data_IF_847793221492
#
_entry.id   IF_847793221492
#
_cell.length_a   1.000
_cell.length_b   1.000
_cell.length_c   1.000
_cell.angle_alpha   90.00
_cell.angle_beta   90.00
_cell.angle_gamma   90.00
#
_symmetry.space_group_name_H-M   'P 1'
#
loop_
_entity.id
_entity.type
_entity.pdbx_description
1 polymer ?
#
# COMPACT_ATOMS: atom_id res chain seq x y z
N UNK A 1 8.07 -35.68 4.70
CA UNK A 1 7.70 -35.04 3.86
C UNK A 1 6.42 -34.09 4.01
N UNK A 2 6.56 -33.53 5.69
CA UNK A 2 5.24 -32.67 5.76
C UNK A 2 4.80 -31.23 5.35
N UNK A 3 4.06 -31.65 4.03
CA UNK A 3 3.66 -30.25 3.26
C UNK A 3 3.73 -29.01 3.71
N UNK A 4 3.88 -27.96 3.05
CA UNK A 4 4.22 -26.86 2.63
C UNK A 4 3.04 -25.71 3.39
N UNK A 5 1.48 -26.60 4.32
CA UNK A 5 0.74 -25.64 4.55
C UNK A 5 0.26 -25.08 6.09
N UNK A 6 1.57 -25.42 6.79
CA UNK A 6 1.64 -24.18 8.20
C UNK A 6 2.16 -23.10 7.97
N UNK A 7 2.97 -22.87 6.34
CA UNK A 7 2.72 -21.05 6.75
C UNK A 7 2.06 -20.39 6.20
N UNK A 8 0.92 -21.02 6.09
CA UNK A 8 -0.30 -19.80 5.23
C UNK A 8 -0.87 -19.11 6.19
N UNK A 9 -1.02 -18.89 7.04
CA UNK A 9 -1.19 -18.19 8.17
C UNK A 9 -0.99 -16.86 8.49
N UNK A 10 0.03 -16.28 7.31
CA UNK A 10 -0.15 -14.94 7.92
C UNK A 10 -0.43 -13.61 8.14
N UNK A 11 -1.01 -14.22 9.15
CA UNK A 11 -2.28 -13.28 9.87
C UNK A 11 -2.20 -11.98 8.81
N UNK A 12 -3.70 -12.04 8.40
CA UNK A 12 -3.90 -10.96 7.14
C UNK A 12 -4.20 -9.65 7.70
N UNK A 13 -3.58 -9.30 8.93
CA UNK A 13 -3.74 -7.98 9.45
C UNK A 13 -2.86 -7.27 9.64
N UNK A 14 -3.56 -5.72 9.00
CA UNK A 14 -3.22 -4.71 8.73
C UNK A 14 -1.78 -3.90 10.00
N UNK A 15 -1.13 -4.57 9.55
CA UNK A 15 -0.08 -3.58 10.90
C UNK A 15 0.02 -2.18 10.54
N UNK A 16 -0.03 -1.58 11.72
CA UNK A 16 -0.09 0.20 11.48
C UNK A 16 0.86 1.01 12.49
N UNK A 17 2.12 1.65 11.50
CA UNK A 17 3.01 2.43 12.20
C UNK A 17 2.28 3.53 13.36
N UNK A 18 2.86 3.61 14.62
CA UNK A 18 1.82 4.24 15.78
C UNK A 18 2.66 5.52 16.31
N UNK A 19 4.16 4.87 16.28
CA UNK A 19 5.24 5.68 16.95
C UNK A 19 5.76 6.96 16.36
N UNK A 20 5.83 8.32 16.83
CA UNK A 20 6.07 9.03 15.55
C UNK A 20 8.02 8.81 15.49
N UNK A 21 8.29 8.29 16.13
CA UNK A 21 10.16 7.59 16.22
C UNK A 21 10.00 6.67 14.91
N UNK A 22 9.11 5.66 14.56
CA UNK A 22 9.23 5.07 13.54
C UNK A 22 8.88 5.86 12.11
N UNK A 23 7.84 6.63 12.17
CA UNK A 23 7.16 8.02 11.07
C UNK A 23 8.45 8.23 10.76
N UNK A 24 9.65 9.15 11.69
CA UNK A 24 10.63 9.67 11.02
C UNK A 24 11.99 9.28 10.98
N UNK A 25 11.96 7.80 11.12
CA UNK A 25 12.65 6.96 11.12
C UNK A 25 12.40 6.27 9.63
N UNK A 26 11.28 6.78 8.74
CA UNK A 26 11.22 5.87 7.68
C UNK A 26 11.02 7.24 6.66
N UNK A 27 10.77 8.19 7.32
CA UNK A 27 10.99 9.78 6.58
C UNK A 27 12.75 10.04 6.44
N UNK A 28 13.50 9.55 6.83
CA UNK A 28 14.66 10.19 7.19
C UNK A 28 15.75 8.97 5.77
N UNK A 29 15.61 7.33 6.66
CA UNK A 29 16.04 6.75 6.07
C UNK A 29 15.58 5.92 4.77
N UNK A 30 14.18 6.10 4.24
CA UNK A 30 13.52 5.07 2.93
C UNK A 30 13.71 5.81 2.05
N UNK A 31 13.66 4.92 0.82
CA UNK A 31 13.12 5.43 -0.54
C UNK A 31 12.14 6.01 -0.43
N UNK A 32 11.34 6.90 -2.18
CA UNK A 32 10.66 7.41 -1.90
C UNK A 32 9.85 7.45 -3.66
N UNK A 33 8.73 6.87 -3.76
CA UNK A 33 8.05 7.23 -5.05
C UNK A 33 6.88 7.91 -5.03
N UNK A 34 6.40 8.64 -5.94
CA UNK A 34 5.34 9.49 -5.91
C UNK A 34 4.45 9.38 -7.06
N UNK A 35 3.02 9.51 -6.87
CA UNK A 35 1.64 10.13 -8.35
C UNK A 35 1.46 11.41 -7.85
N UNK A 36 0.62 12.08 -8.48
CA UNK A 36 -0.15 13.15 -8.66
C UNK A 36 -0.60 13.19 -7.50
N UNK A 37 -1.77 11.84 -6.92
CA UNK A 37 -2.32 12.28 -5.68
C UNK A 37 -1.74 11.98 -4.01
N UNK A 38 -0.14 11.04 -4.17
CA UNK A 38 0.10 10.95 -3.43
C UNK A 38 1.31 10.16 -3.16
N UNK A 39 2.56 9.87 -2.11
CA UNK A 39 3.69 9.80 -2.15
C UNK A 39 3.76 8.39 -1.01
N UNK A 40 4.48 7.36 -1.47
CA UNK A 40 5.18 6.67 -0.90
C UNK A 40 6.30 6.46 -0.24
N UNK A 41 6.36 6.21 0.44
CA UNK A 41 7.69 6.19 1.49
C UNK A 41 7.97 5.19 1.54
N UNK A 42 9.27 4.67 1.70
CA UNK A 42 9.25 2.78 1.93
C UNK A 42 10.68 2.66 2.21
N UNK A 43 10.85 1.75 3.43
CA UNK A 43 12.20 1.28 3.70
C UNK A 43 12.49 -0.46 4.08
N UNK A 44 13.22 -0.78 3.18
CA UNK A 44 12.75 -2.67 3.64
C UNK A 44 13.60 -2.68 4.64
N UNK A 45 12.92 -3.22 5.60
CA UNK A 45 13.45 -3.73 6.74
C UNK A 45 14.01 -5.58 6.64
N UNK A 46 14.77 -5.94 7.42
CA UNK A 46 15.54 -7.49 7.75
C UNK A 46 14.38 -8.09 8.42
N UNK A 47 13.83 -7.42 9.44
CA UNK A 47 12.98 -8.05 10.73
C UNK A 47 11.63 -7.39 10.43
N UNK A 48 10.40 -8.17 11.02
CA UNK A 48 9.35 -7.07 11.62
C UNK A 48 7.33 -7.01 10.66
N UNK A 49 7.71 -7.32 9.52
CA UNK A 49 6.68 -8.09 8.55
C UNK A 49 6.64 -6.78 7.71
N UNK A 50 5.44 -6.53 6.82
CA UNK A 50 4.67 -5.11 6.44
C UNK A 50 3.74 -4.44 7.79
N UNK A 51 5.03 -3.31 8.15
CA UNK A 51 4.02 -2.34 8.47
C UNK A 51 3.86 -0.80 7.88
N UNK A 52 2.06 -0.34 7.90
CA UNK A 52 2.00 0.63 7.14
C UNK A 52 1.73 1.96 8.36
N UNK A 53 2.25 3.13 7.45
CA UNK A 53 1.74 4.69 8.04
C UNK A 53 0.56 4.98 6.88
N UNK A 54 -0.21 6.01 6.85
CA UNK A 54 -0.96 7.01 6.43
C UNK A 54 -0.81 8.30 6.88
N UNK A 55 -0.43 9.20 6.14
CA UNK A 55 -0.21 10.31 6.22
C UNK A 55 -1.33 11.09 5.66
N UNK A 56 -2.11 12.17 6.01
CA UNK A 56 -3.03 12.53 5.41
C UNK A 56 -2.83 14.03 5.42
N UNK A 57 -2.70 15.09 4.59
CA UNK A 57 -2.37 16.42 4.61
C UNK A 57 -3.46 16.88 5.33
N UNK A 58 -3.17 18.26 5.95
CA UNK A 58 -4.44 19.31 6.46
C UNK A 58 -4.88 20.23 5.07
N UNK A 59 -4.22 20.00 3.79
CA UNK A 59 -4.63 20.55 2.20
C UNK A 59 -5.15 19.74 1.82
N UNK A 60 -5.98 18.49 2.11
CA UNK A 60 -7.10 17.24 1.36
C UNK A 60 -8.12 17.95 2.03
N UNK A 61 -8.73 18.62 2.83
CA UNK A 61 -9.82 19.25 3.49
C UNK A 61 -9.96 19.03 5.47
N UNK A 62 -11.65 19.54 4.88
CA UNK A 62 -11.79 18.95 6.53
C UNK A 62 -12.05 17.93 7.21
N UNK A 63 -11.63 17.66 8.77
CA UNK A 63 -12.04 16.43 9.45
C UNK A 63 -12.58 15.09 8.68
N UNK A 64 -13.83 15.25 8.02
CA UNK A 64 -14.76 14.31 7.38
C UNK A 64 -14.22 14.12 5.90
N UNK A 65 -13.60 14.65 5.29
CA UNK A 65 -12.60 14.01 4.23
C UNK A 65 -11.71 13.62 3.81
N UNK A 66 -10.37 13.99 5.19
CA UNK A 66 -9.89 13.21 5.69
C UNK A 66 -9.38 11.76 5.84
N UNK A 67 -10.55 11.79 6.76
CA UNK A 67 -10.92 10.28 7.03
C UNK A 67 -11.43 9.44 6.51
N UNK A 68 -12.10 9.85 5.30
CA UNK A 68 -12.91 9.09 4.36
C UNK A 68 -11.44 8.40 3.57
N UNK A 69 -10.43 9.55 2.94
CA UNK A 69 -9.16 9.20 2.56
C UNK A 69 -8.76 8.18 3.02
N UNK A 70 -7.90 8.47 4.57
CA UNK A 70 -7.56 7.19 5.18
C UNK A 70 -8.07 6.24 5.31
N UNK A 71 -9.62 6.15 5.47
CA UNK A 71 -10.48 4.77 5.53
C UNK A 71 -10.22 4.05 4.07
N UNK A 72 -10.53 4.71 2.91
CA UNK A 72 -10.15 4.27 1.56
C UNK A 72 -8.64 3.56 1.77
N UNK A 73 -8.08 4.75 1.90
CA UNK A 73 -6.36 3.79 1.90
C UNK A 73 -5.97 2.77 2.56
N UNK A 74 -6.68 2.97 4.01
CA UNK A 74 -6.76 1.50 4.80
C UNK A 74 -7.20 0.72 3.99
N UNK A 75 -8.48 0.01 3.50
CA UNK A 75 -8.79 -0.84 3.02
C UNK A 75 -8.16 -1.15 1.49
N UNK A 76 -7.77 -0.36 0.50
CA UNK A 76 -6.85 -0.43 -0.76
C UNK A 76 -5.53 -1.79 0.60
N UNK A 77 -5.14 -1.07 1.46
CA UNK A 77 -3.94 -1.47 1.75
C UNK A 77 -4.29 -2.86 2.19
N UNK A 78 -5.35 -3.24 3.03
CA UNK A 78 -5.87 -4.41 3.33
C UNK A 78 -5.94 -5.77 2.71
N UNK A 79 -6.72 -5.42 1.29
CA UNK A 79 -7.15 -6.26 0.08
C UNK A 79 -5.56 -6.56 -0.60
N UNK A 80 -4.77 -5.69 -0.58
CA UNK A 80 -3.34 -6.38 -1.38
C UNK A 80 -2.34 -6.40 -0.35
N UNK A 81 -2.77 -7.00 1.16
CA UNK A 81 -1.89 -7.16 2.10
C UNK A 81 -1.30 -9.13 1.45
N UNK A 82 -2.05 -9.59 0.64
CA UNK A 82 -1.76 -11.03 0.65
C UNK A 82 -1.45 -10.83 -0.85
N UNK A 83 -0.83 -9.99 -1.52
CA UNK A 83 -0.52 -9.85 -2.60
C UNK A 83 0.83 -9.49 -2.68
N UNK A 84 1.47 -8.92 -1.26
CA UNK A 84 2.72 -8.34 -0.92
C UNK A 84 3.55 -9.62 -1.06
N UNK A 85 4.58 -9.36 -1.53
CA UNK A 85 6.13 -9.95 -1.24
C UNK A 85 6.59 -10.53 0.33
N UNK A 86 7.40 -11.34 0.34
CA UNK A 86 7.76 -11.72 1.61
C UNK A 86 8.89 -11.20 2.42
N UNK A 87 8.72 -9.76 1.67
CA UNK A 87 10.00 -9.06 2.01
C UNK A 87 9.26 -8.15 3.18
N UNK A 88 10.17 -8.16 4.20
CA UNK A 88 9.66 -6.76 5.54
C UNK A 88 9.74 -5.41 5.06
N UNK A 89 9.22 -4.55 5.37
CA UNK A 89 9.07 -3.09 4.86
C UNK A 89 8.43 -2.23 5.80
N UNK A 90 8.93 -1.14 6.28
CA UNK A 90 7.89 0.01 6.78
C UNK A 90 7.41 0.98 5.34
N UNK A 91 6.18 1.34 5.47
CA UNK A 91 5.83 2.12 4.35
C UNK A 91 4.93 3.08 4.80
N UNK A 92 5.12 4.10 4.65
CA UNK A 92 4.08 5.64 4.70
C UNK A 92 3.21 6.00 2.99
N UNK A 93 2.37 5.72 3.50
CA UNK A 93 1.66 6.42 2.18
C UNK A 93 1.02 8.20 2.83
N UNK A 94 1.34 8.74 1.88
CA UNK A 94 1.58 10.94 2.32
C UNK A 94 0.36 10.96 1.34
N UNK A 95 -0.70 11.42 1.42
CA UNK A 95 -1.82 11.93 0.56
C UNK A 95 -1.82 13.39 0.44
N UNK A 96 -1.67 13.97 -0.79
CA UNK A 96 -0.90 14.87 -1.26
C UNK A 96 -3.27 15.97 -1.43
N UNK A 97 -3.47 17.21 -1.49
CA UNK A 97 -4.16 17.94 -1.82
C UNK A 97 -5.12 17.30 -2.97
N UNK A 98 -4.48 16.71 -4.09
CA UNK A 98 -5.48 16.24 -4.78
C UNK A 98 -6.15 14.88 -4.61
N UNK A 99 -5.70 14.18 -3.69
CA UNK A 99 -6.64 12.95 -3.42
C UNK A 99 -8.28 13.31 -3.22
N UNK A 100 -8.54 14.49 -2.64
CA UNK A 100 -9.64 14.74 -1.82
C UNK A 100 -11.01 14.33 -2.56
N UNK A 101 -10.82 14.66 -4.35
CA UNK A 101 -11.96 14.27 -5.37
C UNK A 101 -11.37 12.63 -5.83
N UNK A 102 -10.87 11.96 -5.39
CA UNK A 102 -10.19 10.66 -5.94
C UNK A 102 -10.79 9.54 -5.44
N UNK A 103 -11.87 8.46 -6.47
CA UNK A 103 -12.50 7.85 -6.55
C UNK A 103 -11.79 6.78 -5.80
N UNK A 104 -12.50 5.67 -4.85
CA UNK A 104 -11.86 4.27 -4.52
C UNK A 104 -10.74 3.61 -5.28
N UNK A 105 -11.05 3.62 -6.84
CA UNK A 105 -10.55 2.74 -7.85
C UNK A 105 -9.18 3.47 -8.16
N UNK A 106 -9.30 4.95 -8.05
CA UNK A 106 -8.08 5.51 -8.63
C UNK A 106 -6.99 5.65 -7.27
N UNK A 107 -7.68 5.71 -6.32
CA UNK A 107 -6.68 5.26 -4.80
C UNK A 107 -6.07 3.97 -4.81
N UNK A 108 -6.82 2.93 -5.31
CA UNK A 108 -6.41 1.35 -5.10
C UNK A 108 -5.24 1.49 -6.16
N UNK A 109 -5.73 1.68 -7.61
CA UNK A 109 -4.57 1.87 -8.81
C UNK A 109 -3.29 2.42 -8.39
N UNK A 110 -3.18 3.47 -7.64
CA UNK A 110 -2.32 4.94 -7.25
C UNK A 110 -1.45 3.63 -6.40
N UNK A 111 -2.29 3.43 -5.15
CA UNK A 111 -1.18 2.60 -4.31
C UNK A 111 -0.70 1.29 -4.82
N UNK A 112 -1.03 0.57 -6.17
CA UNK A 112 -0.97 -0.39 -6.72
C UNK A 112 0.20 -0.40 -7.31
N UNK A 113 0.36 0.48 -7.87
CA UNK A 113 1.33 1.29 -8.72
C UNK A 113 2.70 1.74 -7.87
N UNK A 114 2.64 2.26 -7.05
CA UNK A 114 3.55 2.83 -6.10
C UNK A 114 4.61 1.26 -5.60
N UNK A 115 3.49 0.69 -4.81
CA UNK A 115 3.82 -0.88 -4.56
C UNK A 115 4.36 -1.33 -5.55
N UNK A 116 3.85 -1.75 -7.11
CA UNK A 116 4.59 -2.56 -8.09
C UNK A 116 5.96 -1.83 -8.25
N UNK A 117 6.13 -0.32 -7.93
CA UNK A 117 7.29 0.72 -8.46
C UNK A 117 8.31 0.41 -7.47
N UNK A 118 8.19 0.51 -5.88
CA UNK A 118 8.99 -0.41 -4.92
C UNK A 118 9.74 -1.55 -4.95
N UNK A 119 8.68 -2.41 -6.25
CA UNK A 119 9.28 -3.97 -5.74
C UNK A 119 8.64 -4.61 -4.66
N UNK A 120 7.57 -4.30 -4.07
CA UNK A 120 6.86 -4.77 -2.65
C UNK A 120 5.68 -5.93 -3.36
N UNK A 121 4.95 -5.96 -4.66
CA UNK A 121 3.84 -6.36 -4.73
C UNK A 121 4.57 -8.02 -5.40
N UNK A 122 4.17 -9.10 -5.39
CA UNK A 122 4.76 -10.08 -5.78
C UNK A 122 4.05 -9.88 -7.58
N UNK A 123 5.17 -10.35 -8.79
CA UNK A 123 4.67 -10.64 -10.13
C UNK A 123 3.18 -11.03 -10.26
N UNK A 124 2.28 -10.44 -10.43
CA UNK A 124 0.93 -11.43 -10.70
C UNK A 124 1.61 -12.19 -11.81
N UNK A 125 1.46 -13.55 -11.40
CA UNK A 125 1.13 -14.68 -12.02
C UNK A 125 0.26 -14.16 -13.29
N UNK A 126 0.72 -14.40 -14.64
CA UNK A 126 -0.20 -14.16 -15.77
C UNK A 126 -1.61 -14.70 -15.56
N UNK A 127 -2.35 -14.60 -15.23
CA UNK A 127 -3.85 -14.72 -14.88
C UNK A 127 -4.50 -15.20 -16.77
N UNK A 128 -5.12 -16.15 -17.14
CA UNK A 128 -5.41 -16.67 -18.30
C UNK A 128 -5.51 -15.35 -19.21
N UNK A 129 -4.87 -15.44 -20.36
CA UNK A 129 -5.36 -13.95 -21.16
C UNK A 129 -6.78 -14.18 -21.24
N UNK A 130 -7.98 -13.02 -20.56
CA UNK A 130 -9.07 -13.28 -21.51
C UNK A 130 -8.80 -12.79 -22.36
N UNK A 131 -8.99 -13.40 -23.92
CA UNK A 131 -9.08 -13.81 -25.17
C UNK A 131 -9.81 -12.24 -25.86
N UNK A 132 -9.53 -11.68 -26.80
CA UNK A 132 -10.46 -10.83 -27.68
C UNK A 132 -11.31 -11.37 -27.71
N UNK A 133 -12.46 -10.82 -27.08
CA UNK A 133 -14.15 -11.00 -27.93
C UNK A 133 -13.94 -9.46 -28.76
N UNK A 134 -13.01 -9.59 -29.91
CA UNK A 134 -13.90 -9.02 -31.67
C UNK A 134 -15.06 -9.67 -31.54
N UNK A 135 -16.51 -9.41 -31.30
CA UNK A 135 -17.43 -9.33 -32.19
C UNK A 135 -17.59 -8.38 -33.07
N UNK A 136 -17.51 -8.67 -34.58
CA UNK A 136 -18.15 -7.91 -35.66
C UNK A 136 -19.46 -7.29 -35.56
#
# INVERSE_FOLDING_TARGET
MIGATVLEKINNKLVTLKKNKEFTFVYHRGKSCATRRMVLIYFKNRYGGIRSGFSVSKKVGKAVARNKVRRRMKECMREMLGEMTAQNANLIFVARACIAEATYSEIRKDMRYLLKKAGLLVPEKPGPTTGSGQLV
#
